data_IF_864488237589
#
_entry.id   IF_864488237589
#
_cell.length_a   1.000
_cell.length_b   1.000
_cell.length_c   1.000
_cell.angle_alpha   90.00
_cell.angle_beta   90.00
_cell.angle_gamma   90.00
#
_symmetry.space_group_name_H-M   'P 1'
#
loop_
_entity.id
_entity.type
_entity.pdbx_description
1 polymer ?
#
# COMPACT_ATOMS: atom_id res chain seq x y z
N UNK A 1 -4.73 50.38 39.24
CA UNK A 1 -3.36 49.30 38.60
C UNK A 1 -4.04 48.38 38.36
N UNK A 2 -4.58 47.47 39.06
CA UNK A 2 -5.20 46.24 38.64
C UNK A 2 -5.35 45.51 37.44
N UNK A 3 -5.34 46.36 36.52
CA UNK A 3 -6.15 45.81 35.27
C UNK A 3 -4.70 46.07 34.24
N UNK A 4 -3.58 46.91 34.71
CA UNK A 4 -2.21 47.02 33.79
C UNK A 4 -1.81 45.22 34.17
N UNK A 5 -1.51 44.68 35.43
CA UNK A 5 -0.90 43.90 36.04
C UNK A 5 -1.65 42.71 34.93
N UNK A 6 -2.93 42.55 35.26
CA UNK A 6 -3.89 41.32 34.24
C UNK A 6 -3.36 41.30 32.95
N UNK A 7 -3.38 42.65 32.22
CA UNK A 7 -3.03 42.56 30.93
C UNK A 7 -1.07 42.06 30.68
N UNK A 8 -0.51 42.29 31.26
CA UNK A 8 0.95 41.62 31.12
C UNK A 8 0.95 40.58 31.55
N UNK A 9 0.08 39.66 32.87
CA UNK A 9 0.28 38.53 32.54
C UNK A 9 -0.33 37.61 31.59
N UNK A 10 -1.75 38.03 30.80
CA UNK A 10 -2.47 37.86 29.97
C UNK A 10 -1.36 37.64 28.64
N UNK A 11 -0.67 38.80 28.43
CA UNK A 11 0.41 39.13 27.32
C UNK A 11 1.62 37.64 27.65
N UNK A 12 1.94 37.79 28.15
CA UNK A 12 3.30 35.97 28.52
C UNK A 12 2.62 34.95 28.52
N UNK A 13 1.00 34.68 28.88
CA UNK A 13 0.89 33.39 28.78
C UNK A 13 0.38 32.89 27.38
N UNK A 14 0.17 33.98 26.46
CA UNK A 14 -0.14 34.62 25.06
C UNK A 14 0.87 33.89 24.31
N UNK A 15 2.07 34.41 24.72
CA UNK A 15 3.64 33.97 24.21
C UNK A 15 4.07 32.61 24.64
N UNK A 16 3.44 32.12 25.52
CA UNK A 16 4.00 30.69 25.72
C UNK A 16 2.57 29.90 24.78
N UNK A 17 1.60 30.19 24.76
CA UNK A 17 0.79 29.14 24.06
C UNK A 17 1.41 29.63 22.46
N UNK A 18 1.10 30.71 21.77
CA UNK A 18 1.88 30.70 20.71
C UNK A 18 2.96 29.95 20.44
N UNK A 19 3.64 29.96 21.23
CA UNK A 19 5.20 29.43 21.06
C UNK A 19 5.28 27.48 21.01
N UNK A 20 4.59 27.28 22.38
CA UNK A 20 3.96 25.88 22.24
C UNK A 20 3.48 25.26 21.25
N UNK A 21 2.54 25.93 20.45
CA UNK A 21 1.72 25.74 19.61
C UNK A 21 2.48 25.42 17.65
N UNK A 22 3.40 26.75 17.83
CA UNK A 22 4.56 26.46 16.75
C UNK A 22 5.34 25.44 16.88
N UNK A 23 5.89 24.99 18.00
CA UNK A 23 6.91 23.47 18.49
C UNK A 23 5.81 22.72 18.14
N UNK A 24 4.67 22.31 18.40
CA UNK A 24 3.52 21.15 17.78
C UNK A 24 3.52 20.98 16.45
N UNK A 25 3.73 22.43 15.96
CA UNK A 25 3.09 22.21 14.50
C UNK A 25 4.47 21.69 13.86
N UNK A 26 5.84 22.92 14.36
CA UNK A 26 6.74 22.52 13.57
C UNK A 26 7.33 20.62 13.77
N UNK A 27 7.00 20.33 14.65
CA UNK A 27 7.25 18.51 14.84
C UNK A 27 6.45 17.53 13.81
N UNK A 28 4.70 18.44 14.15
CA UNK A 28 4.10 17.30 12.94
C UNK A 28 4.77 17.89 11.44
N UNK A 29 5.00 19.00 11.30
CA UNK A 29 5.29 19.35 9.54
C UNK A 29 6.70 18.13 9.45
N UNK A 30 7.79 18.36 10.45
CA UNK A 30 9.02 17.61 10.59
C UNK A 30 8.68 15.95 10.42
N UNK A 31 7.81 15.61 10.83
CA UNK A 31 7.37 13.84 11.19
C UNK A 31 6.30 13.72 9.62
N UNK A 32 6.00 14.44 9.39
CA UNK A 32 5.24 14.28 7.87
C UNK A 32 6.20 14.09 7.02
N UNK A 33 7.31 15.47 6.70
CA UNK A 33 8.48 15.73 5.77
C UNK A 33 9.88 14.17 5.65
N UNK A 34 10.02 13.71 6.91
CA UNK A 34 10.46 12.77 7.18
C UNK A 34 10.06 11.31 6.89
N UNK A 35 9.31 10.63 6.70
CA UNK A 35 8.59 9.37 6.28
C UNK A 35 9.05 9.00 4.84
N UNK A 36 10.31 8.09 5.13
CA UNK A 36 11.00 7.15 3.82
C UNK A 36 10.00 6.56 3.02
N UNK A 37 9.88 6.76 2.18
CA UNK A 37 9.19 6.03 1.36
C UNK A 37 9.97 5.06 0.17
N UNK A 38 9.18 3.77 0.92
CA UNK A 38 9.69 2.25 -0.01
C UNK A 38 9.94 2.42 -1.62
N UNK A 39 10.91 1.87 -2.05
CA UNK A 39 11.28 2.10 -3.63
C UNK A 39 10.62 0.93 -3.70
N UNK A 40 10.61 -0.53 -3.45
CA UNK A 40 9.73 -1.67 -3.67
C UNK A 40 8.84 -2.16 -3.33
N UNK A 41 7.87 -2.77 -3.55
CA UNK A 41 6.89 -2.95 -3.28
C UNK A 41 6.68 -4.46 -2.93
N UNK A 42 6.53 -5.36 -2.64
CA UNK A 42 7.28 -6.68 -2.09
C UNK A 42 5.54 -7.30 -2.14
N UNK A 43 5.05 -8.12 -3.00
CA UNK A 43 3.61 -8.89 -2.73
C UNK A 43 3.80 -10.46 -2.46
N UNK A 44 3.42 -10.63 -1.00
CA UNK A 44 3.52 -11.79 -0.48
C UNK A 44 2.35 -12.98 -0.70
N UNK A 45 2.86 -13.91 -0.11
CA UNK A 45 1.45 -14.78 0.52
C UNK A 45 2.12 -15.54 1.44
N UNK A 46 1.57 -15.69 2.68
CA UNK A 46 2.39 -16.51 3.53
C UNK A 46 3.59 -16.14 3.81
N UNK A 47 4.07 -15.19 3.31
CA UNK A 47 5.23 -14.64 4.34
C UNK A 47 6.56 -14.92 2.77
N UNK A 48 6.18 -15.74 2.18
CA UNK A 48 7.14 -15.88 0.71
C UNK A 48 6.43 -14.53 -0.57
N UNK A 49 7.56 -14.38 -1.25
CA UNK A 49 7.49 -13.22 -2.26
C UNK A 49 6.81 -13.92 -3.59
N UNK A 50 5.89 -13.77 -3.96
CA UNK A 50 5.41 -13.69 -4.98
C UNK A 50 6.40 -13.00 -6.57
N UNK A 51 6.01 -11.55 -6.12
CA UNK A 51 6.75 -10.49 -7.18
C UNK A 51 6.84 -9.59 -6.37
N UNK A 52 7.95 -8.17 -7.06
CA UNK A 52 8.00 -6.86 -6.53
C UNK A 52 7.78 -6.30 -8.00
N UNK A 53 7.24 -4.93 -7.10
CA UNK A 53 7.04 -3.71 -8.34
C UNK A 53 7.76 -2.57 -7.71
N UNK A 54 8.55 -2.08 -8.66
CA UNK A 54 9.41 -0.73 -8.37
C UNK A 54 8.14 0.20 -8.49
N UNK A 55 8.59 1.00 -7.40
CA UNK A 55 7.15 2.21 -7.33
C UNK A 55 7.49 2.98 -8.48
N UNK A 56 9.35 3.72 -8.93
CA UNK A 56 9.34 4.49 -9.14
C UNK A 56 9.28 4.30 -10.94
N UNK A 57 9.47 3.20 -10.97
CA UNK A 57 9.07 2.93 -12.82
C UNK A 57 8.46 2.04 -13.15
N UNK A 58 7.61 1.33 -12.42
CA UNK A 58 6.37 0.63 -12.69
C UNK A 58 6.41 -0.94 -13.07
N UNK A 59 8.37 -1.38 -13.25
CA UNK A 59 8.32 -2.55 -13.44
C UNK A 59 8.69 -3.33 -12.71
N UNK A 60 7.45 -4.77 -13.07
CA UNK A 60 7.49 -5.59 -11.64
C UNK A 60 8.19 -6.66 -12.12
N UNK A 61 8.86 -7.31 -11.32
CA UNK A 61 9.48 -8.49 -11.12
C UNK A 61 8.87 -9.96 -10.54
N UNK A 62 8.26 -11.02 -11.32
CA UNK A 62 8.27 -12.37 -10.63
C UNK A 62 9.24 -13.20 -9.98
N UNK A 63 8.62 -13.39 -9.11
CA UNK A 63 10.00 -14.66 -8.44
C UNK A 63 9.11 -15.95 -8.76
N UNK A 64 7.84 -16.32 -8.37
CA UNK A 64 6.63 -17.41 -8.78
C UNK A 64 6.43 -17.61 -9.96
N UNK A 65 5.65 -18.26 -10.53
CA UNK A 65 5.37 -18.45 -12.37
C UNK A 65 4.35 -16.87 -12.78
N UNK A 66 4.26 -16.17 -13.70
CA UNK A 66 3.92 -15.09 -14.29
C UNK A 66 2.95 -15.79 -15.42
N UNK A 67 1.60 -15.22 -15.11
CA UNK A 67 0.86 -15.37 -16.61
C UNK A 67 0.72 -14.02 -16.97
N UNK A 68 1.06 -13.63 -18.62
CA UNK A 68 0.93 -12.53 -19.05
C UNK A 68 -0.72 -12.73 -19.65
N UNK A 69 -1.42 -11.69 -20.16
CA UNK A 69 -2.85 -11.68 -20.56
C UNK A 69 -3.09 -10.52 -20.97
N UNK A 70 -4.13 -10.37 -22.15
CA UNK A 70 -4.22 -9.57 -23.02
C UNK A 70 -5.25 -8.47 -23.00
N UNK A 71 -6.06 -9.17 -21.81
CA UNK A 71 -7.12 -8.46 -21.38
C UNK A 71 -7.78 -8.23 -20.23
N UNK A 72 -7.89 -7.49 -19.32
CA UNK A 72 -7.89 -7.43 -17.67
C UNK A 72 -9.20 -8.33 -17.37
N UNK A 73 -8.66 -9.26 -16.18
CA UNK A 73 -9.65 -9.69 -15.94
C UNK A 73 -10.63 -9.77 -14.81
N UNK A 74 -11.23 -10.19 -14.78
CA UNK A 74 -12.76 -9.93 -13.65
C UNK A 74 -12.40 -11.01 -12.61
N UNK A 75 -12.90 -10.46 -11.22
CA UNK A 75 -13.46 -11.74 -10.17
C UNK A 75 -15.08 -11.71 -10.13
N UNK A 76 -15.54 -12.80 -10.64
CA UNK A 76 -17.13 -12.81 -10.83
C UNK A 76 -17.27 -14.03 -10.17
N UNK A 77 -17.91 -13.88 -8.69
CA UNK A 77 -18.42 -15.30 -8.29
C UNK A 77 -17.53 -15.56 -7.75
N UNK A 78 -17.14 -14.67 -6.92
CA UNK A 78 -15.35 -16.16 -6.41
C UNK A 78 -14.36 -16.81 -7.76
N UNK A 79 -14.22 -16.21 -9.00
CA UNK A 79 -13.67 -16.99 -10.06
C UNK A 79 -13.12 -15.55 -10.79
N UNK A 80 -12.05 -15.69 -11.24
CA UNK A 80 -11.28 -14.94 -12.20
C UNK A 80 -11.46 -15.12 -13.80
N UNK A 81 -12.57 -14.52 -14.15
CA UNK A 81 -12.49 -14.73 -15.81
C UNK A 81 -12.17 -13.71 -16.66
N UNK A 82 -11.45 -13.96 -18.12
CA UNK A 82 -10.55 -13.91 -18.91
C UNK A 82 -11.18 -13.70 -20.23
N UNK A 83 -11.45 -13.10 -20.73
CA UNK A 83 -12.42 -12.83 -22.34
C UNK A 83 -13.49 -14.30 -22.03
N UNK A 84 -14.37 -14.06 -20.97
CA UNK A 84 -15.60 -14.61 -20.65
C UNK A 84 -15.40 -16.03 -20.31
N UNK A 85 -14.45 -16.64 -20.39
CA UNK A 85 -13.62 -17.87 -19.72
C UNK A 85 -13.34 -17.69 -18.31
N UNK A 86 -13.46 -18.91 -17.50
CA UNK A 86 -13.02 -19.44 -16.06
C UNK A 86 -12.01 -19.53 -16.22
N UNK A 87 -10.50 -19.14 -15.56
CA UNK A 87 -9.47 -18.93 -15.22
C UNK A 87 -8.87 -19.64 -13.92
N UNK A 88 -8.78 -20.89 -13.72
CA UNK A 88 -8.53 -21.72 -12.86
C UNK A 88 -6.63 -22.05 -13.13
N UNK A 89 -5.58 -21.20 -13.08
CA UNK A 89 -4.37 -21.29 -13.76
C UNK A 89 -3.91 -21.12 -12.26
N UNK A 90 -4.42 -20.40 -11.51
CA UNK A 90 -3.54 -19.71 -10.23
C UNK A 90 -4.02 -20.39 -9.11
N UNK A 91 -2.72 -21.06 -7.90
CA UNK A 91 -3.27 -21.78 -7.02
C UNK A 91 -2.64 -20.75 -6.03
N UNK A 92 -2.86 -21.11 -4.51
CA UNK A 92 -2.72 -20.68 -3.53
C UNK A 92 -1.00 -20.34 -3.30
N UNK A 93 -0.38 -19.04 -3.86
CA UNK A 93 0.67 -18.52 -3.63
C UNK A 93 1.54 -19.06 -4.53
N UNK A 94 1.01 -19.66 -6.02
CA UNK A 94 1.79 -20.27 -6.66
C UNK A 94 1.71 -19.83 -8.02
N UNK A 95 1.82 -18.28 -7.84
CA UNK A 95 2.13 -17.40 -9.43
C UNK A 95 0.94 -15.92 -9.23
N UNK A 96 1.15 -15.35 -10.12
CA UNK A 96 0.79 -13.99 -10.36
C UNK A 96 -0.21 -14.06 -11.99
N UNK A 97 -1.16 -13.15 -12.02
CA UNK A 97 -1.55 -13.37 -13.38
C UNK A 97 -1.65 -11.94 -13.71
N UNK A 98 -0.91 -11.60 -14.77
CA UNK A 98 -0.63 -10.12 -15.00
C UNK A 98 -1.37 -9.15 -16.01
N UNK A 99 -1.80 -8.57 -15.86
CA UNK A 99 -1.97 -6.91 -16.98
C UNK A 99 -2.04 -5.75 -17.20
N UNK A 100 -0.76 -5.40 -17.83
CA UNK A 100 -0.43 -4.26 -17.40
C UNK A 100 -0.02 -3.98 -15.76
N UNK A 101 -0.49 -2.68 -15.76
CA UNK A 101 -0.28 -2.57 -14.29
C UNK A 101 -1.22 -3.28 -12.92
N UNK A 102 -1.87 -4.30 -12.97
CA UNK A 102 -2.95 -4.94 -12.68
C UNK A 102 -2.43 -6.17 -12.17
N UNK A 103 -2.48 -7.01 -11.16
CA UNK A 103 -1.93 -8.18 -11.00
C UNK A 103 -3.01 -8.76 -9.95
N UNK A 104 -3.28 -10.29 -10.59
CA UNK A 104 -4.12 -10.79 -10.22
C UNK A 104 -3.27 -12.09 -9.29
N UNK A 105 -3.72 -12.45 -7.78
CA UNK A 105 -3.25 -13.40 -7.12
C UNK A 105 -3.86 -14.37 -6.36
N UNK A 106 -4.18 -15.75 -6.23
CA UNK A 106 -5.30 -16.62 -5.15
C UNK A 106 -4.45 -16.38 -3.78
N UNK A 107 -5.25 -15.94 -3.09
CA UNK A 107 -5.25 -15.73 -1.76
C UNK A 107 -5.83 -17.18 -0.64
N UNK A 108 -6.08 -17.33 0.05
CA UNK A 108 -6.62 -18.03 1.47
C UNK A 108 -8.16 -18.37 0.77
N UNK A 109 -8.77 -16.81 0.87
CA UNK A 109 -10.16 -17.53 0.87
C UNK A 109 -10.86 -16.97 -0.64
N UNK A 110 -9.60 -16.32 -1.85
CA UNK A 110 -9.91 -16.41 -3.08
C UNK A 110 -9.20 -15.43 -3.84
N UNK A 111 -9.35 -14.90 -4.83
CA UNK A 111 -8.66 -14.05 -5.94
C UNK A 111 -8.47 -12.45 -5.29
N UNK A 112 -7.39 -11.85 -5.18
CA UNK A 112 -6.71 -10.74 -4.89
C UNK A 112 -6.17 -9.62 -6.54
N UNK A 113 -6.95 -8.69 -6.36
CA UNK A 113 -6.93 -7.70 -7.76
C UNK A 113 -5.73 -6.93 -6.86
N UNK A 114 -4.36 -6.73 -7.61
CA UNK A 114 -4.01 -5.00 -7.30
C UNK A 114 -3.44 -4.62 -8.29
N UNK A 115 -3.39 -3.49 -7.94
CA UNK A 115 -2.73 -2.20 -8.70
C UNK A 115 -2.23 -1.25 -8.60
N UNK A 116 -1.28 -0.85 -9.18
CA UNK A 116 -0.20 0.10 -9.75
C UNK A 116 -0.73 1.31 -10.29
N UNK A 117 -0.21 2.45 -9.79
CA UNK A 117 -0.76 3.57 -10.42
C UNK A 117 0.84 4.32 -10.44
N UNK A 118 1.48 4.48 -11.76
CA UNK A 118 1.98 5.18 -12.19
C UNK A 118 2.04 6.43 -11.79
N UNK A 119 0.62 7.29 -11.53
CA UNK A 119 0.73 8.90 -11.55
C UNK A 119 1.22 8.78 -9.65
N UNK A 120 0.54 7.94 -9.34
CA UNK A 120 0.80 8.43 -7.85
C UNK A 120 2.57 7.41 -7.16
N UNK A 121 2.87 6.69 -7.85
CA UNK A 121 4.04 6.08 -7.28
C UNK A 121 3.30 5.08 -6.10
N UNK A 122 2.10 4.19 -6.39
CA UNK A 122 2.11 3.38 -5.16
C UNK A 122 0.90 2.26 -5.75
N UNK A 123 0.68 1.40 -4.44
CA UNK A 123 -0.20 0.51 -4.82
C UNK A 123 -1.31 0.27 -4.27
N UNK A 124 -2.46 -0.66 -4.42
CA UNK A 124 -3.54 -0.77 -3.96
C UNK A 124 -3.74 -1.98 -3.99
N UNK A 125 -4.65 -2.39 -3.11
CA UNK A 125 -5.25 -3.72 -3.58
C UNK A 125 -7.05 -3.30 -4.18
N UNK A 126 -7.30 -3.67 -5.21
CA UNK A 126 -8.65 -3.26 -5.82
C UNK A 126 -9.80 -3.82 -5.21
N UNK A 127 -9.73 -4.81 -5.54
CA UNK A 127 -10.76 -5.66 -4.56
C UNK A 127 -10.21 -7.27 -4.09
N UNK A 128 -10.65 -7.75 -3.31
CA UNK A 128 -10.28 -8.75 -2.73
C UNK A 128 -11.85 -9.57 -2.04
N UNK A 129 -11.33 -11.28 -2.21
CA UNK A 129 -12.60 -12.42 -1.58
C UNK A 129 -12.14 -12.51 -0.09
N UNK A 130 -12.57 -11.27 0.77
CA UNK A 130 -12.27 -11.37 2.03
C UNK A 130 -13.80 -11.26 3.07
N UNK A 131 -14.04 -11.67 4.51
CA UNK A 131 -14.99 -10.98 4.81
C UNK A 131 -15.52 -9.75 5.13
N UNK A 132 -14.53 -8.83 5.19
CA UNK A 132 -14.34 -7.27 5.94
C UNK A 132 -13.97 -6.53 4.46
N UNK A 133 -13.39 -6.76 3.67
CA UNK A 133 -12.86 -5.90 2.54
C UNK A 133 -11.99 -5.00 3.32
N UNK A 134 -11.16 -5.12 4.28
CA UNK A 134 -10.28 -4.33 4.87
C UNK A 134 -9.36 -3.60 3.64
N UNK A 135 -8.41 -4.69 3.05
CA UNK A 135 -7.31 -4.19 2.45
C UNK A 135 -7.78 -3.60 0.76
N UNK A 136 -8.70 -3.43 0.44
CA UNK A 136 -9.88 -2.36 -0.89
C UNK A 136 -9.73 -1.24 0.06
N UNK A 137 -10.36 -0.96 1.51
CA UNK A 137 -10.59 -0.28 1.60
C UNK A 137 -9.54 1.05 2.46
N UNK A 138 -7.95 -0.05 2.59
CA UNK A 138 -6.80 1.43 2.67
C UNK A 138 -6.81 2.07 1.15
N UNK A 139 -7.03 2.03 0.32
CA UNK A 139 -6.80 2.50 -0.82
C UNK A 139 -5.05 2.12 -1.25
N UNK A 140 -4.40 3.49 -1.65
CA UNK A 140 -3.12 3.77 -1.94
C UNK A 140 -1.87 3.94 -1.32
N UNK A 141 -0.80 3.35 -1.37
CA UNK A 141 0.17 3.13 -0.35
C UNK A 141 1.45 2.93 -1.05
N UNK A 142 2.44 3.33 -0.68
CA UNK A 142 4.17 3.29 -1.15
C UNK A 142 4.79 2.88 0.50
N UNK A 143 4.24 3.38 1.37
CA UNK A 143 5.13 3.08 2.85
C UNK A 143 4.38 2.06 4.27
N UNK A 144 2.72 2.61 4.01
CA UNK A 144 2.36 1.29 4.87
C UNK A 144 1.99 0.40 4.90
N UNK A 145 2.00 -0.85 5.47
CA UNK A 145 2.21 -2.13 4.52
C UNK A 145 0.57 -2.35 5.11
N UNK A 146 0.36 -3.23 3.38
CA UNK A 146 -1.57 -3.71 2.90
C UNK A 146 -1.42 -5.32 3.80
N UNK A 147 -2.02 -5.74 4.30
CA UNK A 147 -2.16 -7.10 5.29
C UNK A 147 -3.63 -7.47 5.27
N UNK A 148 -3.33 -8.35 4.30
CA UNK A 148 -4.81 -9.55 3.86
C UNK A 148 -4.95 -10.55 4.88
N UNK A 149 -5.24 -10.53 6.27
CA UNK A 149 -5.22 -11.65 7.05
C UNK A 149 -6.06 -12.47 6.59
N UNK A 150 -7.34 -12.41 6.20
CA UNK A 150 -7.83 -13.59 5.67
C UNK A 150 -7.20 -14.51 4.38
N UNK A 151 -6.47 -13.83 3.94
CA UNK A 151 -6.15 -14.17 2.57
C UNK A 151 -4.81 -14.78 2.92
N UNK A 152 -3.96 -14.31 3.75
CA UNK A 152 -2.76 -14.68 4.06
C UNK A 152 -1.47 -13.61 2.72
N UNK A 153 -2.08 -12.63 2.52
CA UNK A 153 -1.50 -11.76 1.52
C UNK A 153 -0.89 -10.77 2.06
N UNK A 154 0.39 -10.10 2.08
CA UNK A 154 1.02 -9.05 2.73
C UNK A 154 1.63 -8.31 1.33
N UNK A 155 1.18 -7.06 1.69
CA UNK A 155 1.96 -5.91 0.77
C UNK A 155 2.82 -5.17 1.22
N UNK A 156 4.06 -5.26 1.57
CA UNK A 156 5.04 -4.34 2.10
C UNK A 156 6.07 -3.66 1.48
N UNK A 157 6.55 -2.49 2.11
CA UNK A 157 7.24 -1.62 0.95
C UNK A 157 8.43 -1.70 1.96
N UNK A 158 10.20 -1.38 0.86
CA UNK A 158 11.38 -1.31 1.88
C UNK A 158 11.95 -0.73 0.45
N UNK A 159 13.19 -0.48 1.13
CA UNK A 159 14.34 0.21 -0.03
C UNK A 159 15.03 -0.87 -0.97
N UNK A 160 15.35 -0.26 -1.86
CA UNK A 160 16.42 -1.57 -2.84
C UNK A 160 17.16 -1.86 -1.85
N UNK A 161 17.53 -3.17 -1.62
CA UNK A 161 18.72 -3.75 -1.10
C UNK A 161 19.93 -3.80 -2.31
N UNK A 162 20.03 -3.22 -2.61
CA UNK A 162 21.37 -3.94 -3.66
C UNK A 162 22.50 -4.73 -2.84
N UNK A 163 21.97 -6.03 -2.67
CA UNK A 163 22.90 -6.61 -2.26
C UNK A 163 24.56 -6.58 -3.74
N UNK A 164 25.52 -5.88 -3.02
CA UNK A 164 27.01 -5.14 -3.65
C UNK A 164 27.26 -7.06 -2.92
N UNK A 165 27.87 -7.77 -4.26
CA UNK A 165 28.19 -9.04 -4.38
C UNK A 165 29.53 -8.93 -5.30
#
# INVERSE_FOLDING_TARGET
MEKKAKNEHFKRDLILIVSITIIVLGILIFSLATKKKGELAYIKYNNETLFTVDLMSGKYQAITEDYQVTELPKIENETLVIAGEVNDKLKWGEGVIVFENHYFIMGYLGYIHIEYSSEKKMIRVVTETSPYHICSGLGYSNSNPIICLPNLVTITFNERVDLII
#
